data_IF_633835567507
#
_entry.id   IF_633835567507
#
_cell.length_a   1.000
_cell.length_b   1.000
_cell.length_c   1.000
_cell.angle_alpha   90.00
_cell.angle_beta   90.00
_cell.angle_gamma   90.00
#
_symmetry.space_group_name_H-M   'P 1'
#
loop_
_entity.id
_entity.type
_entity.pdbx_description
1 polymer ?
#
# COMPACT_ATOMS: atom_id res chain seq x y z
N UNK A 1 1.44 9.38 -21.93
CA UNK A 1 2.03 8.52 -20.86
C UNK A 1 2.85 7.27 -21.43
N UNK A 2 1.79 6.15 -21.89
CA UNK A 2 2.75 5.05 -22.64
C UNK A 2 3.69 5.18 -23.67
N UNK A 3 4.01 6.15 -24.18
CA UNK A 3 4.70 6.78 -25.24
C UNK A 3 6.30 7.17 -24.51
N UNK A 4 6.00 7.84 -23.54
CA UNK A 4 7.58 8.37 -22.47
C UNK A 4 7.48 7.43 -21.40
N UNK A 5 7.07 7.13 -20.85
CA UNK A 5 7.21 6.52 -19.49
C UNK A 5 7.61 4.87 -19.91
N UNK A 6 6.85 3.93 -20.93
CA UNK A 6 7.21 2.44 -21.51
C UNK A 6 6.22 1.70 -20.35
N UNK A 7 5.58 2.54 -18.98
CA UNK A 7 4.78 1.57 -18.60
C UNK A 7 3.27 2.15 -18.43
N UNK A 8 2.51 1.71 -18.63
CA UNK A 8 1.01 2.13 -17.97
C UNK A 8 0.42 2.21 -16.83
N UNK A 9 0.52 3.37 -16.04
CA UNK A 9 0.30 3.57 -14.70
C UNK A 9 -1.38 2.77 -14.45
N UNK A 10 -1.19 2.06 -13.40
CA UNK A 10 -2.50 1.09 -12.89
C UNK A 10 -3.20 2.35 -12.35
N UNK A 11 -4.42 2.56 -12.78
CA UNK A 11 -5.25 3.54 -12.28
C UNK A 11 -5.98 3.03 -11.34
N UNK A 12 -6.12 4.00 -10.00
CA UNK A 12 -6.62 3.42 -8.86
C UNK A 12 -8.42 2.69 -8.92
N UNK A 13 -8.64 2.05 -8.75
CA UNK A 13 -10.48 1.42 -8.95
C UNK A 13 -10.91 1.17 -7.80
N UNK A 14 -11.91 1.72 -7.52
CA UNK A 14 -12.84 1.56 -5.79
C UNK A 14 -13.09 -0.05 -5.41
N UNK A 15 -12.93 -1.07 -6.41
CA UNK A 15 -13.17 -2.57 -7.01
C UNK A 15 -12.08 -3.04 -6.44
N UNK A 16 -10.69 -2.60 -6.32
CA UNK A 16 -9.78 -3.28 -5.99
C UNK A 16 -8.90 -2.52 -4.81
N UNK A 17 -9.02 -3.02 -3.77
CA UNK A 17 -8.94 -2.88 -2.86
C UNK A 17 -6.96 -2.30 -2.84
N UNK A 18 -6.34 -2.97 -4.04
CA UNK A 18 -4.64 -2.58 -3.77
C UNK A 18 -4.39 -1.38 -5.11
N UNK A 19 -5.11 -1.21 -5.54
CA UNK A 19 -5.31 0.14 -6.80
C UNK A 19 -4.52 0.97 -6.06
N UNK A 20 -5.07 1.98 -5.00
CA UNK A 20 -4.26 3.37 -4.85
C UNK A 20 -2.29 2.60 -4.68
N UNK A 21 -2.43 1.88 -3.26
CA UNK A 21 -0.99 1.15 -3.30
C UNK A 21 -0.28 1.30 -4.59
N UNK A 22 -0.55 0.10 -5.89
CA UNK A 22 -0.10 -0.11 -6.86
C UNK A 22 0.13 1.55 -8.09
N UNK A 23 -0.92 2.09 -7.97
CA UNK A 23 -1.01 3.40 -8.34
C UNK A 23 0.59 4.86 -7.79
N UNK A 24 0.15 4.32 -6.19
CA UNK A 24 1.60 5.29 -5.49
C UNK A 24 2.38 4.55 -5.39
N UNK A 25 2.92 3.15 -6.01
CA UNK A 25 4.43 2.50 -6.02
C UNK A 25 4.77 2.59 -7.59
N UNK A 26 3.76 2.72 -8.13
CA UNK A 26 3.70 3.34 -9.71
C UNK A 26 4.74 4.62 -9.80
N UNK A 27 4.12 5.49 -8.72
CA UNK A 27 4.56 7.10 -8.65
C UNK A 27 5.77 7.14 -8.48
N UNK A 28 5.96 6.32 -7.53
CA UNK A 28 7.42 6.61 -6.84
C UNK A 28 8.42 5.84 -7.70
N UNK A 29 8.18 4.59 -8.59
CA UNK A 29 9.51 4.44 -9.63
C UNK A 29 8.97 5.34 -10.48
N UNK A 30 8.66 6.68 -10.98
CA UNK A 30 8.98 7.20 -12.03
C UNK A 30 9.06 8.53 -11.61
N UNK A 31 9.55 8.85 -9.92
CA UNK A 31 9.69 10.06 -9.33
C UNK A 31 10.68 10.69 -10.51
N UNK A 32 11.56 9.68 -11.20
CA UNK A 32 12.99 10.67 -12.32
C UNK A 32 12.22 11.32 -13.38
N UNK A 33 10.87 10.76 -13.77
CA UNK A 33 9.97 11.37 -15.02
C UNK A 33 8.89 12.06 -14.91
N UNK A 34 8.99 11.86 -13.10
CA UNK A 34 7.12 12.84 -12.86
C UNK A 34 7.88 14.55 -13.65
N UNK A 35 8.98 14.70 -13.41
CA UNK A 35 9.12 16.05 -14.08
C UNK A 35 9.27 16.78 -14.86
N UNK A 36 9.96 15.70 -16.44
CA UNK A 36 9.59 15.51 -17.61
C UNK A 36 7.97 15.27 -17.93
N UNK A 37 7.47 14.20 -17.01
CA UNK A 37 6.31 14.37 -17.22
C UNK A 37 5.42 15.58 -16.88
N UNK A 38 5.24 16.47 -16.15
CA UNK A 38 4.37 17.30 -15.74
C UNK A 38 4.91 18.72 -16.73
N UNK A 39 6.16 18.82 -17.27
CA UNK A 39 6.13 19.80 -17.98
C UNK A 39 5.37 19.18 -19.60
N UNK A 40 5.71 18.38 -19.76
CA UNK A 40 5.09 17.67 -21.23
C UNK A 40 3.43 17.90 -21.28
N UNK A 41 2.62 17.36 -20.12
CA UNK A 41 1.53 17.36 -19.74
C UNK A 41 0.89 19.18 -19.59
N UNK A 42 1.72 20.32 -19.62
CA UNK A 42 1.33 21.34 -18.91
C UNK A 42 0.42 21.24 -17.73
N UNK A 43 0.89 19.98 -16.86
CA UNK A 43 0.05 19.62 -15.37
C UNK A 43 1.12 20.54 -14.58
N UNK A 44 0.50 21.24 -13.73
CA UNK A 44 1.38 21.90 -12.54
C UNK A 44 0.93 21.23 -10.89
N UNK A 45 1.29 19.88 -11.31
CA UNK A 45 1.87 19.48 -10.30
C UNK A 45 3.56 19.04 -9.94
N UNK A 46 3.87 19.89 -8.66
CA UNK A 46 5.37 20.22 -8.27
C UNK A 46 4.51 18.93 -6.99
N UNK A 47 5.16 17.50 -7.43
CA UNK A 47 5.19 16.63 -5.97
C UNK A 47 6.83 17.21 -5.48
N UNK A 48 6.26 17.58 -4.48
CA UNK A 48 7.76 18.02 -3.62
C UNK A 48 8.87 16.80 -3.49
N UNK A 49 9.68 16.61 -3.08
CA UNK A 49 10.64 15.32 -2.40
C UNK A 49 9.82 15.31 -1.24
N UNK A 50 9.03 16.02 -0.35
CA UNK A 50 8.30 15.14 1.47
C UNK A 50 7.60 14.71 0.67
N UNK A 51 6.43 15.20 -0.58
CA UNK A 51 5.51 14.60 -0.44
C UNK A 51 5.93 12.82 -1.60
N UNK A 52 7.17 12.81 -1.72
CA UNK A 52 7.18 11.82 -2.36
C UNK A 52 7.86 10.77 -1.18
N UNK A 53 8.86 11.17 -0.24
CA UNK A 53 8.88 10.86 0.62
C UNK A 53 7.97 10.23 1.77
N UNK A 54 6.43 11.02 2.18
CA UNK A 54 5.03 10.63 2.54
C UNK A 54 4.92 9.23 1.64
N UNK A 55 4.87 9.67 0.17
CA UNK A 55 4.37 8.38 -0.35
C UNK A 55 4.95 7.10 0.30
N UNK A 56 6.53 7.19 0.09
CA UNK A 56 7.55 6.01 0.37
C UNK A 56 7.25 5.39 2.10
N UNK A 57 6.97 6.27 2.79
CA UNK A 57 6.36 5.60 4.34
C UNK A 57 5.24 5.10 3.84
N UNK A 58 4.05 5.32 3.00
CA UNK A 58 2.29 5.04 3.22
C UNK A 58 2.81 3.85 2.41
N UNK A 59 3.98 3.18 1.51
CA UNK A 59 4.17 1.88 0.75
C UNK A 59 4.42 0.94 1.64
N UNK A 60 5.01 1.87 2.64
CA UNK A 60 6.10 1.00 3.35
C UNK A 60 5.04 0.48 4.77
N UNK A 61 4.05 1.36 4.68
CA UNK A 61 3.39 0.96 6.05
C UNK A 61 1.81 0.07 5.44
N UNK A 62 1.35 0.18 4.67
CA UNK A 62 0.58 -0.21 3.66
C UNK A 62 0.52 -1.77 3.33
N UNK A 63 2.20 -2.09 3.16
CA UNK A 63 2.91 -3.22 2.42
C UNK A 63 2.25 -4.66 3.07
N UNK A 64 1.57 -4.43 4.27
CA UNK A 64 1.84 -5.72 5.06
C UNK A 64 0.41 -6.69 4.71
N UNK A 65 -0.65 -4.89 4.30
CA UNK A 65 -2.14 -5.03 4.10
C UNK A 65 -2.04 -5.69 2.22
N UNK A 66 -0.93 -5.15 1.73
CA UNK A 66 -1.77 -5.27 0.09
C UNK A 66 -0.49 -6.93 -0.16
N UNK A 67 0.26 -6.85 0.34
CA UNK A 67 0.96 -8.15 0.32
C UNK A 67 -0.07 -9.68 0.81
N UNK A 68 -0.85 -9.56 2.23
CA UNK A 68 -1.62 -9.90 2.37
C UNK A 68 -2.95 -10.17 1.56
N UNK A 69 -3.86 -9.17 0.57
CA UNK A 69 -4.81 -9.35 -0.05
C UNK A 69 -3.75 -9.84 -1.17
N UNK A 70 -2.89 -9.82 -1.51
CA UNK A 70 -2.18 -10.33 -3.07
C UNK A 70 -2.81 -12.07 -2.73
N UNK A 71 -2.27 -12.64 -1.41
CA UNK A 71 -2.21 -13.99 -0.89
C UNK A 71 -3.86 -14.25 -0.88
N UNK A 72 -4.00 -14.09 -0.27
CA UNK A 72 -5.74 -14.13 -0.23
C UNK A 72 -6.53 -14.34 -1.63
N UNK A 73 -6.58 -13.32 -2.43
CA UNK A 73 -6.97 -13.24 -4.03
C UNK A 73 -6.50 -14.19 -4.37
N UNK A 74 -4.69 -14.48 -4.38
CA UNK A 74 -4.59 -15.31 -5.44
C UNK A 74 -4.44 -16.88 -4.83
N UNK A 75 -5.14 -17.32 -4.10
CA UNK A 75 -5.70 -18.78 -3.64
C UNK A 75 -7.01 -18.45 -4.27
N UNK A 76 -7.05 -19.24 -5.18
CA UNK A 76 -8.35 -20.23 -5.67
C UNK A 76 -9.33 -20.47 -5.16
N UNK A 77 -8.71 -21.46 -3.67
CA UNK A 77 -9.56 -21.75 -2.42
C UNK A 77 -9.00 -21.37 -1.24
N UNK A 78 -9.02 -20.39 -1.09
CA UNK A 78 -9.04 -19.52 -0.28
C UNK A 78 -9.77 -20.42 1.28
N UNK A 79 -9.37 -21.56 1.65
CA UNK A 79 -9.44 -22.20 3.10
C UNK A 79 -8.78 -21.42 4.54
N UNK A 80 -9.51 -21.64 5.66
CA UNK A 80 -8.83 -21.48 6.90
C UNK A 80 -7.75 -21.63 7.30
N UNK A 81 -6.62 -22.54 6.31
CA UNK A 81 -5.26 -22.84 6.76
C UNK A 81 -4.39 -21.45 6.21
N UNK A 82 -4.97 -21.28 4.96
CA UNK A 82 -4.25 -19.98 4.94
C UNK A 82 -4.50 -18.60 5.23
N UNK A 83 -5.56 -18.24 5.96
CA UNK A 83 -5.98 -17.17 6.32
C UNK A 83 -5.58 -16.73 7.90
N UNK A 84 -5.52 -17.51 8.76
CA UNK A 84 -5.11 -17.62 9.43
C UNK A 84 -3.55 -17.20 9.97
N UNK A 85 -2.77 -18.05 9.50
CA UNK A 85 -1.32 -17.41 8.89
C UNK A 85 -0.90 -16.42 8.28
N UNK A 86 -1.67 -15.93 7.64
CA UNK A 86 -1.51 -14.79 7.08
C UNK A 86 -1.75 -13.07 7.76
N UNK A 87 -3.11 -13.57 8.35
CA UNK A 87 -3.42 -12.32 9.25
C UNK A 87 -2.40 -12.53 10.89
N UNK A 88 -1.95 -13.78 10.92
CA UNK A 88 -1.08 -13.49 12.46
C UNK A 88 0.13 -12.68 11.74
N UNK A 89 0.83 -13.00 10.61
CA UNK A 89 2.55 -12.34 9.74
C UNK A 89 1.42 -10.75 9.37
N UNK A 90 0.53 -10.44 9.06
CA UNK A 90 0.23 -9.06 9.10
C UNK A 90 0.15 -8.14 10.24
N UNK A 91 -0.35 -8.91 11.20
CA UNK A 91 -0.51 -8.48 12.99
C UNK A 91 1.02 -8.00 13.45
N UNK A 92 1.81 -9.25 13.03
CA UNK A 92 2.96 -9.03 13.50
C UNK A 92 4.03 -7.99 12.50
N UNK A 93 3.41 -7.86 11.48
CA UNK A 93 4.37 -6.60 10.57
C UNK A 93 3.84 -5.18 10.92
N UNK A 94 2.63 -5.50 11.04
CA UNK A 94 2.31 -3.99 11.47
C UNK A 94 2.51 -3.24 13.10
N UNK A 95 2.92 -4.63 14.00
CA UNK A 95 3.21 -3.88 15.26
C UNK A 95 4.43 -3.55 15.31
N UNK A 96 5.46 -4.03 14.51
CA UNK A 96 6.27 -3.95 14.15
C UNK A 96 6.85 -3.04 13.58
N UNK A 97 5.77 -2.56 12.74
CA UNK A 97 5.80 -0.82 11.95
C UNK A 97 5.36 0.43 13.02
N UNK A 98 4.63 -0.04 13.96
CA UNK A 98 4.23 0.91 15.31
C UNK A 98 5.38 0.96 16.46
N UNK A 99 6.63 0.43 16.23
CA UNK A 99 7.80 0.57 17.01
C UNK A 99 8.63 1.43 16.54
N UNK A 100 8.65 1.29 15.17
CA UNK A 100 9.39 2.27 14.32
C UNK A 100 9.04 3.80 14.24
N UNK A 101 9.77 4.72 13.86
CA UNK A 101 10.08 6.05 14.18
C UNK A 101 9.15 6.27 12.93
N UNK A 102 7.56 6.61 12.87
CA UNK A 102 7.47 7.01 11.75
C UNK A 102 7.20 8.43 11.74
N UNK A 103 7.11 9.26 10.81
CA UNK A 103 6.67 10.53 10.69
C UNK A 103 5.43 11.08 10.23
N UNK A 104 4.84 10.79 9.34
CA UNK A 104 3.33 10.84 9.41
C UNK A 104 2.42 9.86 9.06
N UNK A 105 2.70 8.26 8.94
CA UNK A 105 1.84 7.15 8.78
C UNK A 105 1.64 6.68 9.48
N UNK A 106 2.16 7.32 10.92
CA UNK A 106 1.60 6.14 12.26
C UNK A 106 0.10 6.20 12.47
N UNK A 107 -0.67 7.07 12.49
CA UNK A 107 -2.34 6.96 12.50
C UNK A 107 -2.87 5.61 11.45
N UNK A 108 -2.05 6.09 10.01
CA UNK A 108 -2.63 4.81 9.49
C UNK A 108 -1.90 3.25 9.88
N UNK A 109 -0.78 2.50 10.56
CA UNK A 109 -0.68 1.48 11.10
C UNK A 109 -1.25 1.28 12.09
N UNK A 110 -1.75 2.32 13.13
CA UNK A 110 -2.72 2.44 13.92
C UNK A 110 -3.63 1.86 13.72
N UNK A 111 -4.63 2.32 12.98
CA UNK A 111 -5.88 2.26 12.15
C UNK A 111 -6.09 0.81 11.34
N UNK A 112 -4.78 0.34 11.12
CA UNK A 112 -4.62 -1.02 10.36
C UNK A 112 -5.09 -1.95 11.41
N UNK A 113 -3.94 -1.98 12.65
CA UNK A 113 -3.91 -2.89 13.91
C UNK A 113 -5.17 -2.91 14.73
N UNK A 114 -6.08 -1.91 14.83
CA UNK A 114 -7.25 -1.88 15.10
C UNK A 114 -8.75 -2.07 14.17
N UNK A 115 -8.80 -1.52 12.95
CA UNK A 115 -8.89 -2.04 11.84
C UNK A 115 -9.55 -3.97 11.60
N UNK A 116 -7.92 -4.44 11.33
CA UNK A 116 -7.87 -6.08 11.57
C UNK A 116 -7.89 -6.57 12.71
N UNK A 117 -7.86 -6.26 13.92
CA UNK A 117 -8.06 -6.54 15.22
C UNK A 117 -9.16 -6.56 15.38
N UNK A 118 -10.29 -5.68 15.26
CA UNK A 118 -11.58 -5.89 15.40
C UNK A 118 -12.12 -6.39 14.50
N UNK A 119 -11.69 -6.75 13.10
CA UNK A 119 -12.39 -7.35 12.27
C UNK A 119 -12.69 -8.99 12.35
N UNK A 120 -11.35 -9.23 12.80
CA UNK A 120 -10.96 -10.67 12.76
C UNK A 120 -10.97 -11.34 14.19
N UNK A 121 -11.47 -10.51 14.92
CA UNK A 121 -11.38 -10.97 16.86
C UNK A 121 -11.48 -12.08 17.05
N UNK A 122 -12.55 -12.95 16.53
CA UNK A 122 -12.93 -14.25 17.41
C UNK A 122 -11.72 -15.07 16.52
N UNK A 123 -11.35 -14.94 15.53
CA UNK A 123 -10.46 -15.75 14.40
C UNK A 123 -8.57 -15.39 15.36
N UNK A 124 -8.68 -14.64 16.45
CA UNK A 124 -7.29 -14.45 17.25
C UNK A 124 -7.51 -15.23 18.24
N UNK A 125 -8.18 -15.53 19.06
CA UNK A 125 -8.82 -16.17 20.00
C UNK A 125 -9.34 -17.22 19.78
N UNK A 126 -8.54 -18.16 18.82
CA UNK A 126 -8.92 -19.67 18.69
C UNK A 126 -7.80 -20.41 19.14
#
# INVERSE_FOLDING_TARGET
MKAVTGKSLLRPVATRWKSLYDSLRALVDLRELIYDLSVELDIRTILTPSDISYIEEYLTCAKPIADALDILQGVETAFYGVLLPTLHVVKRQLNSLSRTSLQDCRPLVEGYLLSVGNRFAEDFDC
#
